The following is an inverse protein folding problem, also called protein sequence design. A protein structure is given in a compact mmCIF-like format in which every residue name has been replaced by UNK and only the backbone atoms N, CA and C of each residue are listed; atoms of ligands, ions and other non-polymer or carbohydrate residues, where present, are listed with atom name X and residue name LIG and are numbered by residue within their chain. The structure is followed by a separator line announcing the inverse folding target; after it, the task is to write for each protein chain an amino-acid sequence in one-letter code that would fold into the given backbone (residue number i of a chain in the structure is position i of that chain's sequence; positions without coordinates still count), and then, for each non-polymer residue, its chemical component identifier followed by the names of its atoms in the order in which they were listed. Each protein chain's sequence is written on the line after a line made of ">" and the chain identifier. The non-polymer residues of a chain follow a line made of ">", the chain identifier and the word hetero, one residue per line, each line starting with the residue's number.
data_IF_076960209173
#
_entry.id   IF_076960209173
#
_cell.length_a   1.000
_cell.length_b   1.000
_cell.length_c   1.000
_cell.angle_alpha   90.00
_cell.angle_beta   90.00
_cell.angle_gamma   90.00
#
_symmetry.space_group_name_H-M   'P 1'
#
loop_
_entity.id
_entity.type
_entity.pdbx_description
1 polymer ?
#
# COMPACT_ATOMS: atom_id res chain seq x y z
N UNK A 1 -18.25 -26.99 -13.33
CA UNK A 1 -17.08 -27.49 -13.09
C UNK A 1 -15.51 -27.37 -13.66
N UNK A 2 -15.83 -27.65 -14.96
CA UNK A 2 -14.35 -27.47 -15.71
C UNK A 2 -13.63 -26.29 -15.61
N UNK A 3 -14.20 -25.01 -15.64
CA UNK A 3 -13.36 -23.52 -15.00
C UNK A 3 -12.82 -23.88 -14.42
N UNK A 4 -13.57 -24.24 -13.18
CA UNK A 4 -12.79 -23.92 -11.41
C UNK A 4 -11.67 -24.92 -12.20
N UNK A 5 -11.81 -26.07 -12.03
CA UNK A 5 -10.84 -27.17 -12.47
C UNK A 5 -9.51 -26.43 -13.08
N UNK A 6 -9.80 -26.05 -14.39
CA UNK A 6 -8.61 -25.25 -14.96
C UNK A 6 -7.90 -23.95 -14.48
N UNK A 7 -8.86 -23.30 -13.53
CA UNK A 7 -7.86 -22.56 -12.76
C UNK A 7 -7.38 -22.87 -11.86
N UNK A 8 -7.87 -23.43 -11.09
CA UNK A 8 -6.70 -24.71 -9.81
C UNK A 8 -5.22 -25.24 -10.84
N UNK A 9 -5.68 -25.65 -11.72
CA UNK A 9 -4.64 -25.95 -12.43
C UNK A 9 -3.61 -25.56 -12.87
N UNK A 10 -3.86 -23.82 -13.49
CA UNK A 10 -3.41 -23.17 -13.81
C UNK A 10 -2.44 -21.92 -13.15
N UNK A 11 -3.02 -22.15 -11.73
CA UNK A 11 -2.38 -20.93 -10.45
C UNK A 11 -0.67 -21.44 -10.40
N UNK A 12 -0.01 -20.72 -9.50
CA UNK A 12 0.73 -21.09 -8.76
C UNK A 12 0.43 -21.75 -7.54
N UNK A 13 0.51 -23.08 -7.39
CA UNK A 13 -0.24 -23.76 -5.69
C UNK A 13 0.60 -23.15 -4.59
N UNK A 14 1.91 -22.83 -4.39
CA UNK A 14 2.82 -22.35 -3.86
C UNK A 14 2.54 -20.98 -3.24
N UNK A 15 2.74 -19.93 -4.43
CA UNK A 15 2.43 -18.68 -4.23
C UNK A 15 0.95 -18.34 -3.03
N UNK A 16 -0.41 -19.34 -3.64
CA UNK A 16 -1.56 -18.93 -3.30
C UNK A 16 -1.54 -19.46 -2.02
N UNK A 17 -0.92 -20.64 -1.43
CA UNK A 17 -0.94 -21.65 -0.17
C UNK A 17 -0.22 -20.43 0.84
N UNK A 18 0.78 -19.79 0.39
CA UNK A 18 1.51 -19.09 1.14
C UNK A 18 1.03 -17.81 1.43
N UNK A 19 0.10 -17.03 0.55
CA UNK A 19 -0.79 -15.85 0.64
C UNK A 19 -1.97 -16.11 1.70
N UNK A 20 -2.71 -17.29 1.54
CA UNK A 20 -4.18 -17.75 2.44
C UNK A 20 -3.00 -18.21 3.77
N UNK A 21 -2.20 -18.78 3.92
CA UNK A 21 -1.78 -18.79 5.55
C UNK A 21 -1.25 -17.43 6.02
N UNK A 22 -0.65 -16.38 4.86
CA UNK A 22 -0.58 -14.90 5.68
C UNK A 22 -1.87 -14.34 6.31
N UNK A 23 -2.54 -14.54 5.31
CA UNK A 23 -3.88 -13.92 5.93
C UNK A 23 -5.00 -14.74 7.15
N UNK A 24 -4.46 -16.06 6.98
CA UNK A 24 -5.23 -17.27 8.69
C UNK A 24 -4.24 -16.39 9.63
N UNK A 25 -2.72 -16.31 9.48
CA UNK A 25 -2.63 -16.01 10.73
C UNK A 25 -2.63 -14.85 10.83
N UNK A 26 -2.84 -13.52 9.92
CA UNK A 26 -3.46 -12.43 10.61
C UNK A 26 -4.62 -12.41 11.03
N UNK A 27 -5.49 -13.50 10.74
CA UNK A 27 -6.76 -13.53 11.24
C UNK A 27 -6.57 -13.45 12.88
N UNK A 28 -5.38 -14.97 12.55
CA UNK A 28 -5.42 -15.37 14.54
C UNK A 28 -4.83 -14.37 15.11
N UNK A 29 -3.75 -13.70 14.49
CA UNK A 29 -3.04 -12.52 15.70
C UNK A 29 -4.12 -11.56 16.00
N UNK A 30 -5.35 -11.37 14.97
CA UNK A 30 -6.20 -10.33 15.47
C UNK A 30 -7.11 -10.31 17.32
N UNK A 31 -7.19 -11.75 17.37
CA UNK A 31 -7.29 -12.68 18.86
C UNK A 31 -6.87 -11.53 19.61
N UNK A 32 -5.43 -11.08 19.57
CA UNK A 32 -4.58 -10.59 20.11
C UNK A 32 -4.87 -9.03 20.92
N UNK A 33 -5.70 -8.46 19.87
CA UNK A 33 -5.95 -7.15 19.94
C UNK A 33 -7.41 -6.47 21.12
N UNK A 34 -8.28 -7.57 20.81
CA UNK A 34 -9.09 -6.93 22.14
C UNK A 34 -10.62 -8.10 22.28
N UNK A 35 -11.20 -8.19 23.29
CA UNK A 35 -12.01 -9.37 23.81
C UNK A 35 -12.79 -9.65 22.58
N UNK A 36 -13.53 -8.22 22.51
CA UNK A 36 -14.75 -7.91 22.01
C UNK A 36 -14.38 -8.71 20.48
N UNK A 37 -14.87 -9.45 19.76
CA UNK A 37 -15.12 -10.06 18.18
C UNK A 37 -14.54 -8.79 17.27
N UNK A 38 -14.99 -7.99 17.43
CA UNK A 38 -15.35 -6.60 16.69
C UNK A 38 -13.92 -6.81 15.47
N UNK A 39 -12.59 -6.68 15.96
CA UNK A 39 -11.66 -6.52 14.74
C UNK A 39 -11.20 -7.92 14.23
N UNK A 40 -11.53 -9.21 14.56
CA UNK A 40 -11.54 -10.54 14.25
C UNK A 40 -12.65 -10.06 13.13
N UNK A 41 -13.79 -10.13 13.41
CA UNK A 41 -14.89 -9.63 12.54
C UNK A 41 -14.71 -8.96 10.92
N UNK A 42 -14.14 -7.46 11.42
CA UNK A 42 -13.54 -7.04 10.35
C UNK A 42 -12.46 -7.66 9.56
N UNK A 43 -11.42 -8.30 10.25
CA UNK A 43 -10.28 -9.01 9.19
C UNK A 43 -10.73 -10.06 8.78
N UNK A 44 -11.78 -10.85 9.23
CA UNK A 44 -12.13 -12.26 8.48
C UNK A 44 -13.10 -11.39 7.18
N UNK A 45 -14.11 -10.34 7.00
CA UNK A 45 -14.84 -9.60 6.36
C UNK A 45 -13.28 -9.24 5.27
N UNK A 46 -12.81 -8.69 5.39
CA UNK A 46 -11.80 -7.98 4.68
C UNK A 46 -10.58 -9.03 3.77
N UNK A 47 -10.37 -9.87 4.45
CA UNK A 47 -9.62 -11.35 4.30
C UNK A 47 -10.45 -12.03 2.75
N UNK A 48 -11.95 -12.76 3.75
CA UNK A 48 -12.85 -13.16 2.49
C UNK A 48 -12.97 -12.23 1.06
N UNK A 49 -12.77 -10.36 1.21
CA UNK A 49 -13.61 -9.79 0.02
C UNK A 49 -11.62 -9.72 -0.42
N UNK A 50 -10.50 -10.23 -0.24
CA UNK A 50 -9.32 -10.27 -0.74
C UNK A 50 -9.19 -11.26 -1.74
N UNK A 51 -9.63 -12.78 -0.87
CA UNK A 51 -10.01 -13.73 -1.34
C UNK A 51 -10.62 -13.75 -3.04
N UNK A 52 -11.98 -12.81 -2.57
CA UNK A 52 -12.80 -12.75 -4.01
C UNK A 52 -12.21 -12.00 -4.51
N UNK A 53 -11.51 -11.10 -4.28
CA UNK A 53 -10.81 -10.64 -5.82
C UNK A 53 -9.40 -10.74 -6.27
N UNK A 54 -8.89 -11.57 -5.75
CA UNK A 54 -8.12 -12.31 -6.15
C UNK A 54 -8.04 -13.39 -7.15
N UNK A 55 -9.44 -14.09 -6.71
CA UNK A 55 -10.35 -14.96 -7.60
C UNK A 55 -10.64 -14.34 -8.92
N UNK A 56 -11.13 -13.34 -8.73
CA UNK A 56 -11.87 -12.23 -9.82
C UNK A 56 -10.59 -11.97 -10.92
N UNK A 57 -9.67 -11.47 -9.75
CA UNK A 57 -8.51 -10.67 -11.46
C UNK A 57 -7.94 -11.88 -11.87
N UNK A 58 -7.64 -12.96 -11.18
CA UNK A 58 -6.55 -14.05 -11.57
C UNK A 58 -7.49 -14.91 -12.97
N UNK A 59 -8.84 -14.51 -13.21
CA UNK A 59 -9.30 -14.29 -14.69
C UNK A 59 -9.81 -14.06 -15.71
N UNK A 60 -9.24 -12.48 -15.10
CA UNK A 60 -9.02 -11.95 -16.18
C UNK A 60 -7.81 -12.22 -16.89
N UNK A 61 -8.09 -11.94 -18.76
CA UNK A 61 -7.09 -12.07 -19.70
C UNK A 61 -6.29 -10.96 -19.61
N UNK A 62 -5.25 -10.68 -20.17
CA UNK A 62 -3.91 -9.19 -20.43
C UNK A 62 -4.53 -8.27 -21.15
N UNK A 63 -5.85 -8.53 -21.89
CA UNK A 63 -6.51 -7.52 -22.43
C UNK A 63 -7.64 -6.65 -21.79
N UNK A 64 -8.01 -7.59 -20.72
CA UNK A 64 -9.37 -6.85 -19.71
C UNK A 64 -8.44 -6.33 -18.55
N UNK A 65 -7.55 -6.84 -17.62
CA UNK A 65 -7.04 -6.16 -16.94
C UNK A 65 -6.08 -4.99 -17.16
N UNK A 66 -5.73 -4.89 -18.44
CA UNK A 66 -5.53 -3.42 -18.78
C UNK A 66 -6.23 -2.26 -18.71
N UNK A 67 -7.63 -2.72 -19.71
CA UNK A 67 -9.35 -1.70 -19.55
C UNK A 67 -8.86 -1.32 -17.94
N UNK A 68 -9.53 -2.51 -17.26
CA UNK A 68 -9.97 -2.71 -16.04
C UNK A 68 -8.70 -1.45 -14.89
N UNK A 69 -7.65 -1.55 -15.23
CA UNK A 69 -6.33 -1.04 -14.71
C UNK A 69 -6.26 0.26 -15.02
N UNK A 70 -6.74 0.99 -16.36
CA UNK A 70 -6.58 2.45 -16.88
C UNK A 70 -7.98 2.36 -16.50
N UNK A 71 -9.47 2.28 -16.49
CA UNK A 71 -10.42 2.73 -15.94
C UNK A 71 -9.94 3.05 -14.06
N UNK A 72 -9.97 1.92 -13.72
CA UNK A 72 -9.73 1.97 -12.14
C UNK A 72 -8.51 2.92 -11.97
N UNK A 73 -7.72 3.66 -12.47
CA UNK A 73 -6.04 4.48 -12.44
C UNK A 73 -7.41 6.07 -12.40
N UNK A 74 -8.46 6.27 -13.73
CA UNK A 74 -8.90 7.36 -13.54
C UNK A 74 -9.68 7.89 -12.67
N UNK A 75 -10.32 6.39 -11.88
CA UNK A 75 -11.41 6.53 -11.02
C UNK A 75 -10.67 6.81 -9.73
N UNK A 76 -9.68 6.63 -9.51
CA UNK A 76 -9.15 6.27 -8.53
C UNK A 76 -8.11 8.11 -8.42
N UNK A 77 -7.47 8.42 -9.27
CA UNK A 77 -7.40 9.60 -9.28
C UNK A 77 -8.02 10.56 -9.14
N UNK A 78 -9.73 10.66 -9.72
CA UNK A 78 -10.44 11.32 -9.24
C UNK A 78 -10.64 11.46 -7.89
N UNK A 79 -11.04 9.85 -7.27
CA UNK A 79 -11.25 10.06 -5.89
C UNK A 79 -10.27 10.54 -4.95
N UNK A 80 -8.68 10.70 -5.13
CA UNK A 80 -7.78 11.40 -4.35
C UNK A 80 -8.27 12.59 -5.00
N UNK A 81 -8.27 13.88 -5.69
CA UNK A 81 -9.03 14.57 -5.93
C UNK A 81 -10.27 15.23 -5.13
N UNK A 82 -11.36 14.04 -5.04
CA UNK A 82 -12.49 14.14 -4.14
C UNK A 82 -11.45 14.40 -2.42
N UNK A 83 -11.30 13.27 -2.23
CA UNK A 83 -10.02 13.45 -0.83
C UNK A 83 -9.90 14.86 -0.15
N UNK A 84 -8.76 15.44 -1.57
CA UNK A 84 -8.72 16.84 -1.30
C UNK A 84 -9.26 17.71 -1.30
N UNK A 85 -10.51 17.91 -1.96
CA UNK A 85 -11.79 18.96 -1.67
C UNK A 85 -12.83 18.68 -0.49
N UNK A 86 -12.74 17.53 -0.13
CA UNK A 86 -13.76 17.41 0.74
C UNK A 86 -13.56 17.66 2.40
N UNK A 87 -11.82 17.42 2.72
CA UNK A 87 -11.34 17.88 4.04
C UNK A 87 -12.02 17.02 5.05
N UNK A 88 -12.25 15.40 4.12
CA UNK A 88 -12.07 14.64 5.17
C UNK A 88 -10.61 14.36 6.13
N UNK A 89 -10.88 14.53 7.42
CA UNK A 89 -9.94 14.17 8.53
C UNK A 89 -10.27 13.42 9.17
N UNK A 90 -9.50 12.49 8.87
CA UNK A 90 -9.40 11.63 9.82
C UNK A 90 -7.82 11.86 10.90
N UNK A 91 -8.30 12.02 12.34
CA UNK A 91 -6.72 11.76 12.59
C UNK A 91 -5.37 12.59 12.51
N UNK A 92 -5.86 14.14 11.74
CA UNK A 92 -5.15 15.02 11.55
C UNK A 92 -4.53 14.97 9.94
N UNK A 93 -5.44 14.01 9.08
CA UNK A 93 -4.58 13.26 7.66
C UNK A 93 -6.10 13.49 6.84
N UNK A 94 -5.64 14.38 5.87
CA UNK A 94 -6.81 14.23 4.66
C UNK A 94 -6.57 13.03 3.85
N UNK A 95 -6.85 12.06 4.24
CA UNK A 95 -6.11 10.64 3.13
C UNK A 95 -6.88 9.47 2.73
N UNK A 96 -8.02 9.73 3.83
CA UNK A 96 -8.97 8.67 4.34
C UNK A 96 -10.77 8.87 3.75
N UNK A 97 -10.62 8.05 2.84
CA UNK A 97 -12.22 8.15 2.71
C UNK A 97 -12.82 7.48 3.34
N UNK A 98 -13.95 8.21 4.33
CA UNK A 98 -14.84 6.82 5.19
C UNK A 98 -16.18 6.71 4.54
N UNK A 99 -16.48 5.29 4.32
CA UNK A 99 -17.43 4.94 3.62
C UNK A 99 -18.29 4.20 4.79
N UNK A 100 -19.19 4.14 5.21
CA UNK A 100 -20.15 3.96 5.92
C UNK A 100 -19.17 3.22 7.51
N UNK A 101 -19.10 2.22 7.73
CA UNK A 101 -18.16 1.41 8.51
C UNK A 101 -17.22 1.36 7.76
N UNK A 102 -16.26 1.60 6.67
CA UNK A 102 -15.08 1.27 6.16
C UNK A 102 -14.10 2.32 5.89
N UNK A 103 -12.77 2.80 6.00
CA UNK A 103 -11.92 3.59 5.91
C UNK A 103 -11.09 3.11 4.71
N UNK A 104 -11.35 3.95 3.94
CA UNK A 104 -10.51 3.67 2.12
C UNK A 104 -9.63 4.31 1.80
N UNK A 105 -8.38 3.53 1.64
CA UNK A 105 -7.21 4.57 1.08
C UNK A 105 -6.92 4.74 -0.01
N UNK A 106 -7.72 5.75 -0.68
CA UNK A 106 -7.50 5.86 -2.58
C UNK A 106 -5.77 5.64 -3.23
N UNK A 107 -4.95 5.92 -2.64
CA UNK A 107 -3.23 5.90 -2.94
C UNK A 107 -3.14 4.44 -3.05
N UNK A 108 -3.44 3.68 -1.83
CA UNK A 108 -2.88 2.29 -1.76
C UNK A 108 -3.56 1.85 -2.51
N UNK A 109 -5.23 1.65 -3.10
CA UNK A 109 -5.26 1.13 -4.29
C UNK A 109 -4.73 1.19 -5.78
N UNK A 110 -4.76 2.34 -5.97
CA UNK A 110 -4.11 2.76 -7.34
C UNK A 110 -2.95 2.63 -7.69
N UNK A 111 -1.92 1.67 -6.72
CA UNK A 111 -0.62 1.31 -6.87
C UNK A 111 -0.61 -0.24 -7.52
N UNK A 112 -1.06 -0.83 -7.71
CA UNK A 112 -1.25 -2.25 -8.69
C UNK A 112 -1.56 -2.16 -9.67
N UNK A 113 -2.94 -0.97 -10.21
CA UNK A 113 -3.00 -0.60 -11.34
C UNK A 113 -2.29 0.28 -12.31
N UNK A 114 -1.51 1.30 -11.51
CA UNK A 114 -0.63 1.90 -11.93
C UNK A 114 0.73 1.25 -12.53
N UNK A 115 1.18 0.65 -12.30
CA UNK A 115 2.12 -0.96 -11.71
C UNK A 115 2.13 -1.52 -13.13
N UNK A 116 0.64 -1.65 -13.47
CA UNK A 116 -0.12 -2.46 -14.82
C UNK A 116 0.01 -1.59 -16.02
N UNK A 117 0.09 -0.53 -15.56
CA UNK A 117 -0.45 0.47 -16.52
C UNK A 117 1.10 1.27 -17.38
N UNK A 118 1.72 1.21 -16.50
CA UNK A 118 3.36 1.18 -16.15
C UNK A 118 4.04 0.84 -17.02
N UNK A 119 4.22 -0.63 -16.67
CA UNK A 119 4.28 -1.60 -17.34
C UNK A 119 3.90 -2.39 -18.90
N UNK A 120 2.67 -1.88 -18.94
CA UNK A 120 2.13 -1.94 -20.28
C UNK A 120 2.93 -0.62 -21.53
N UNK A 121 2.74 0.60 -20.96
CA UNK A 121 3.09 1.26 -21.79
C UNK A 121 4.92 1.41 -21.72
N UNK A 122 5.87 0.53 -21.48
CA UNK A 122 7.26 0.43 -21.45
C UNK A 122 7.34 -1.06 -22.31
N UNK A 123 6.41 -1.90 -22.25
CA UNK A 123 6.23 -2.89 -23.66
C UNK A 123 5.75 -2.53 -24.58
N UNK A 124 5.10 -1.68 -24.84
CA UNK A 124 4.62 -0.23 -26.12
C UNK A 124 5.74 0.00 -26.63
N UNK A 125 6.83 0.74 -25.27
CA UNK A 125 7.89 1.48 -26.23
C UNK A 125 8.75 0.43 -26.76
N UNK A 126 8.87 -0.27 -26.18
CA UNK A 126 9.81 -1.27 -26.69
C UNK A 126 9.41 -2.09 -28.25
N UNK A 127 8.16 -1.98 -28.18
CA UNK A 127 7.73 -2.28 -29.82
C UNK A 127 7.71 -1.26 -30.96
N UNK A 128 8.38 -0.28 -30.42
CA UNK A 128 8.18 1.00 -31.55
C UNK A 128 7.73 1.88 -31.51
N UNK A 129 6.43 1.74 -30.11
CA UNK A 129 5.34 3.17 -30.21
C UNK A 129 6.04 3.61 -29.09
N UNK A 130 6.84 4.98 -29.87
CA UNK A 130 7.46 5.93 -28.96
C UNK A 130 6.60 6.84 -28.37
N UNK A 131 5.51 7.09 -28.39
CA UNK A 131 4.48 8.19 -27.47
C UNK A 131 3.94 7.46 -26.70
N UNK A 132 3.95 5.85 -26.30
CA UNK A 132 4.04 5.21 -24.44
C UNK A 132 4.95 6.12 -23.78
N UNK A 133 6.02 6.26 -24.65
CA UNK A 133 7.13 7.00 -23.28
C UNK A 133 6.88 8.34 -22.90
N UNK A 134 5.98 9.10 -23.59
CA UNK A 134 5.21 10.36 -22.97
C UNK A 134 4.37 9.89 -22.01
N UNK A 135 3.18 9.11 -22.28
CA UNK A 135 1.97 8.37 -21.63
C UNK A 135 2.70 8.13 -20.16
N UNK A 136 3.43 6.66 -20.85
CA UNK A 136 4.73 6.54 -18.92
C UNK A 136 4.80 7.32 -17.95
N UNK A 137 5.40 8.78 -18.76
CA UNK A 137 5.66 9.64 -17.60
C UNK A 137 4.27 10.70 -17.08
N UNK A 138 3.53 11.30 -18.01
CA UNK A 138 2.28 11.64 -17.85
C UNK A 138 1.95 10.58 -16.70
N UNK A 139 1.50 9.52 -16.87
CA UNK A 139 0.76 9.09 -15.57
C UNK A 139 1.35 9.14 -14.51
N UNK A 140 2.68 8.41 -14.04
CA UNK A 140 3.73 9.18 -12.94
C UNK A 140 3.53 10.25 -12.34
N UNK A 141 3.50 11.64 -13.73
CA UNK A 141 3.50 12.88 -13.37
C UNK A 141 2.06 13.06 -12.24
N UNK A 142 1.09 12.70 -12.89
CA UNK A 142 -0.28 12.76 -12.81
C UNK A 142 -0.01 12.65 -11.24
N UNK A 143 -0.08 11.01 -10.61
CA UNK A 143 0.16 10.26 -10.05
C UNK A 143 0.47 10.75 -8.37
N UNK A 144 2.15 11.28 -8.84
CA UNK A 144 3.12 11.62 -8.11
C UNK A 144 2.04 12.84 -7.55
N UNK A 145 1.94 13.70 -8.47
CA UNK A 145 1.47 14.95 -7.73
C UNK A 145 0.09 15.05 -6.90
N UNK A 146 -0.79 14.16 -7.44
CA UNK A 146 -1.76 13.99 -6.30
C UNK A 146 -1.20 13.53 -4.65
N UNK A 147 -0.33 12.45 -5.03
CA UNK A 147 0.18 11.94 -3.59
C UNK A 147 0.51 13.09 -2.96
N UNK A 148 1.98 13.50 -3.72
CA UNK A 148 2.61 14.90 -3.10
C UNK A 148 1.60 16.01 -2.17
N UNK A 149 0.55 15.95 -2.63
CA UNK A 149 -0.58 17.10 -2.15
C UNK A 149 -1.20 16.55 -1.10
N UNK A 150 -1.63 15.89 -0.85
CA UNK A 150 -1.68 14.24 0.78
C UNK A 150 -0.93 14.44 1.41
N UNK A 151 0.20 14.89 1.60
CA UNK A 151 1.34 15.24 2.33
C UNK A 151 2.27 13.75 2.59
N UNK A 152 2.00 12.46 1.74
CA UNK A 152 2.21 11.51 1.62
C UNK A 152 3.25 11.12 1.50
N UNK A 153 4.80 11.31 1.95
CA UNK A 153 6.03 11.23 1.66
C UNK A 153 6.14 9.40 1.40
N UNK A 154 5.80 8.80 2.09
CA UNK A 154 6.30 7.26 2.25
C UNK A 154 6.02 6.82 0.67
N UNK A 155 4.35 7.01 0.98
CA UNK A 155 3.88 6.59 -0.50
C UNK A 155 4.44 7.31 -1.85
N UNK A 156 4.99 8.41 -1.89
CA UNK A 156 5.51 9.08 -3.04
C UNK A 156 6.83 8.38 -3.22
N UNK A 157 7.73 7.85 -2.24
CA UNK A 157 8.63 7.54 -2.56
C UNK A 157 8.66 5.90 -2.61
N UNK A 158 8.16 5.33 -2.07
CA UNK A 158 7.30 3.81 -2.50
C UNK A 158 6.83 3.86 -4.11
N UNK A 159 5.93 4.49 -5.29
CA UNK A 159 5.59 4.87 -5.90
C UNK A 159 6.87 4.79 -7.12
N UNK A 160 7.65 6.29 -6.42
CA UNK A 160 9.03 6.42 -6.95
C UNK A 160 9.78 5.81 -7.49
N UNK A 161 10.45 4.82 -6.13
CA UNK A 161 11.25 3.86 -6.35
C UNK A 161 10.58 2.52 -7.42
N UNK A 162 9.06 1.79 -7.19
CA UNK A 162 8.82 1.27 -7.86
C UNK A 162 8.59 1.21 -9.35
N UNK A 163 8.35 2.45 -9.86
CA UNK A 163 8.44 3.28 -11.03
C UNK A 163 10.19 3.29 -12.02
N UNK A 164 11.11 3.58 -11.06
CA UNK A 164 12.14 3.48 -11.76
C UNK A 164 13.03 1.82 -11.57
N UNK A 165 12.51 0.97 -10.95
CA UNK A 165 12.73 -0.32 -10.57
C UNK A 165 11.98 -1.00 -12.19
N UNK A 166 11.18 -0.94 -12.72
CA UNK A 166 10.29 -1.18 -13.49
C UNK A 166 10.91 -0.64 -14.53
N UNK A 167 11.66 0.91 -14.62
CA UNK A 167 12.53 1.13 -15.79
C UNK A 167 13.69 0.79 -15.94
N UNK A 168 13.78 0.60 -14.93
CA UNK A 168 15.40 -0.45 -14.72
C UNK A 168 15.39 -1.75 -15.60
N UNK A 169 14.40 -2.73 -15.07
CA UNK A 169 14.12 -4.05 -15.51
C UNK A 169 13.74 -3.96 -16.98
N UNK A 170 13.53 -2.90 -17.41
CA UNK A 170 13.17 -2.34 -19.00
C UNK A 170 14.32 -2.35 -19.65
N UNK A 171 15.58 -1.90 -19.52
CA UNK A 171 17.08 -1.85 -19.67
C UNK A 171 17.26 0.07 -19.59
N UNK A 172 16.54 0.49 -18.94
CA UNK A 172 17.17 1.54 -18.62
C UNK A 172 18.60 1.78 -18.03
N UNK A 173 19.72 2.46 -18.15
CA UNK A 173 20.81 2.48 -18.02
C UNK A 173 20.89 2.70 -16.12
N UNK A 174 21.73 1.82 -15.47
CA UNK A 174 21.50 1.98 -13.91
C UNK A 174 21.61 3.69 -13.32
N UNK A 175 23.03 3.75 -14.27
CA UNK A 175 22.95 5.61 -13.45
C UNK A 175 21.73 6.40 -13.68
N UNK A 176 20.82 6.20 -14.40
CA UNK A 176 19.70 7.44 -14.55
C UNK A 176 18.44 6.39 -13.33
N UNK A 177 18.84 5.25 -13.22
CA UNK A 177 17.88 5.14 -11.39
C UNK A 177 18.68 5.65 -10.53
N UNK A 178 19.92 5.46 -10.77
CA UNK A 178 20.14 6.41 -9.36
C UNK A 178 20.38 7.68 -9.42
N UNK A 179 20.32 8.42 -10.46
CA UNK A 179 20.17 10.05 -9.85
C UNK A 179 19.16 10.41 -10.10
N UNK A 180 18.17 9.65 -10.56
CA UNK A 180 16.48 9.38 -9.55
C UNK A 180 16.06 9.74 -8.55
N UNK A 181 16.95 8.20 -8.34
CA UNK A 181 16.55 7.95 -6.39
C UNK A 181 17.31 9.00 -5.76
N UNK A 182 18.56 9.63 -6.27
CA UNK A 182 19.67 10.64 -5.58
C UNK A 182 18.73 11.44 -5.21
N UNK A 183 17.82 12.32 -6.70
CA UNK A 183 16.80 13.41 -6.87
C UNK A 183 15.74 12.81 -5.70
N UNK A 184 15.06 12.10 -5.64
CA UNK A 184 14.54 11.59 -4.35
C UNK A 184 14.48 11.61 -2.84
N UNK A 185 15.64 10.85 -2.36
CA UNK A 185 16.66 11.70 -1.48
C UNK A 185 16.78 12.73 -0.64
N UNK A 186 16.92 13.79 -2.19
CA UNK A 186 17.14 15.47 -2.14
C UNK A 186 16.37 16.20 -2.04
N UNK A 187 14.77 15.48 -2.39
CA UNK A 187 13.53 16.21 -2.02
C UNK A 187 13.46 15.77 -1.07
N UNK A 188 13.14 14.64 -0.26
CA UNK A 188 12.92 13.98 1.33
C UNK A 188 13.92 14.88 1.90
N UNK A 189 15.37 15.21 2.05
CA UNK A 189 16.10 15.62 2.87
C UNK A 189 15.59 17.21 3.06
N UNK A 190 14.97 17.85 1.79
CA UNK A 190 14.31 19.01 1.56
C UNK A 190 13.25 19.29 2.39
N UNK A 191 12.49 18.39 2.13
CA UNK A 191 11.30 18.41 2.68
C UNK A 191 11.35 18.46 4.18
N UNK A 192 12.25 17.67 4.86
CA UNK A 192 12.77 18.19 6.25
C UNK A 192 12.42 19.31 6.55
N UNK A 193 13.61 20.11 6.13
CA UNK A 193 13.04 21.82 6.48
C UNK A 193 12.18 22.34 6.09
N UNK A 194 11.28 21.61 4.94
CA UNK A 194 10.09 22.69 4.64
C UNK A 194 8.98 22.63 4.80
N UNK A 195 8.53 21.65 5.35
CA UNK A 195 7.23 20.91 6.32
C UNK A 195 7.52 20.56 7.19
N UNK A 196 6.90 21.31 8.40
CA UNK A 196 7.00 20.86 9.88
C UNK A 196 6.32 19.61 10.19
N UNK A 197 5.48 19.16 9.07
CA UNK A 197 4.80 17.86 9.82
C UNK A 197 5.76 16.82 9.76
N UNK A 198 6.40 16.87 8.33
CA UNK A 198 7.92 16.30 8.25
C UNK A 198 9.22 16.11 9.36
N UNK A 199 9.23 17.74 9.52
CA UNK A 199 10.25 17.83 10.74
C UNK A 199 9.91 16.94 12.26
N UNK A 200 9.00 17.37 12.33
CA UNK A 200 8.24 16.65 13.35
C UNK A 200 8.38 15.37 13.97
N UNK A 201 7.92 14.33 12.52
CA UNK A 201 7.96 13.32 12.40
C UNK A 201 9.38 12.57 12.32
N UNK A 202 10.07 13.02 11.88
CA UNK A 202 11.88 12.87 11.80
C UNK A 202 12.63 13.03 13.25
N UNK A 203 12.12 14.26 13.64
CA UNK A 203 13.08 14.59 15.30
C UNK A 203 12.17 13.65 16.43
N UNK A 204 10.75 13.53 15.96
CA UNK A 204 10.19 12.30 17.41
C UNK A 204 10.27 11.06 16.89
N UNK A 205 11.17 10.42 15.55
CA UNK A 205 11.42 9.45 15.09
C UNK A 205 13.35 9.20 15.92
N UNK A 206 13.99 10.57 15.70
CA UNK A 206 15.04 10.60 16.20
C UNK A 206 15.79 11.14 17.94
N UNK A 207 14.30 11.29 18.03
CA UNK A 207 14.35 11.82 19.67
C UNK A 207 13.97 10.74 20.44
N UNK A 208 15.09 10.41 21.46
CA UNK A 208 14.46 9.46 22.53
C UNK A 208 13.81 9.98 23.04
N UNK A 209 13.48 11.28 23.40
CA UNK A 209 12.45 12.08 25.09
C UNK A 209 11.09 12.19 24.03
N UNK A 210 10.49 11.78 22.95
CA UNK A 210 9.13 12.11 22.59
C UNK A 210 8.06 11.13 23.12
N UNK A 211 6.55 11.01 23.07
CA UNK A 211 5.87 10.75 23.64
C UNK A 211 5.57 9.49 22.98
N UNK A 212 6.45 8.28 23.38
CA UNK A 212 7.15 7.00 23.00
C UNK A 212 6.26 5.96 23.65
N UNK A 213 4.85 6.38 24.39
CA UNK A 213 4.33 5.48 25.23
C UNK A 213 3.82 4.61 24.60
N UNK A 214 3.36 4.50 23.24
CA UNK A 214 3.00 3.83 22.53
C UNK A 214 4.21 2.47 21.93
N UNK A 215 4.97 2.40 21.64
CA UNK A 215 6.17 2.15 21.43
C UNK A 215 7.01 1.59 22.51
N UNK A 216 6.87 2.05 23.60
CA UNK A 216 7.41 1.23 24.54
C UNK A 216 6.17 0.26 25.13
N UNK A 217 5.26 0.34 24.98
CA UNK A 217 4.27 -0.35 25.30
C UNK A 217 4.53 -1.68 24.26
N UNK A 218 4.32 -1.21 23.23
CA UNK A 218 4.77 -2.66 22.21
C UNK A 218 6.05 -3.17 22.50
N UNK A 219 6.78 -2.74 22.80
CA UNK A 219 8.35 -3.65 23.08
C UNK A 219 7.79 -3.91 24.52
N UNK A 220 7.51 -3.61 25.18
CA UNK A 220 7.11 -4.73 26.77
C UNK A 220 5.55 -5.45 26.35
N UNK A 221 5.02 -5.50 25.48
CA UNK A 221 4.44 -6.56 24.60
C UNK A 221 4.81 -7.79 24.19
N UNK A 222 5.95 -7.29 23.41
CA UNK A 222 6.74 -8.03 22.40
C UNK A 222 7.88 -8.71 23.95
N UNK A 223 8.56 -8.07 24.79
CA UNK A 223 8.91 -8.70 26.06
C UNK A 223 8.74 -9.76 26.57
N UNK A 224 7.03 -9.50 26.82
CA UNK A 224 6.33 -10.28 27.85
C UNK A 224 6.01 -11.25 27.13
N UNK A 225 5.93 -11.82 25.77
CA UNK A 225 5.09 -12.86 24.93
C UNK A 225 6.70 -14.06 24.95
N UNK A 226 7.71 -13.99 25.13
CA UNK A 226 8.56 -14.97 25.24
C UNK A 226 9.20 -15.72 23.86
N UNK A 227 9.79 -16.97 23.83
CA UNK A 227 9.88 -17.81 22.88
C UNK A 227 8.86 -18.35 22.14
N UNK A 228 7.96 -19.03 22.89
CA UNK A 228 6.78 -19.95 22.21
C UNK A 228 5.23 -18.93 22.60
N UNK A 229 5.51 -17.37 22.55
CA UNK A 229 4.40 -16.94 23.05
C UNK A 229 3.80 -17.12 24.26
N UNK A 230 2.51 -16.40 24.43
CA UNK A 230 1.52 -16.54 25.60
C UNK A 230 0.19 -17.31 24.61
N UNK A 231 0.30 -17.48 23.70
CA UNK A 231 -1.30 -18.10 23.15
C UNK A 231 -2.03 -16.94 22.44
N UNK A 232 -3.03 -16.86 21.43
CA UNK A 232 -3.83 -15.85 20.97
C UNK A 232 -5.00 -15.28 21.89
N UNK A 233 -4.86 -14.24 21.94
CA UNK A 233 -5.79 -13.59 23.21
C UNK A 233 -5.38 -13.03 24.02
N UNK A 234 -4.03 -14.05 24.60
CA UNK A 234 -3.46 -14.06 26.11
C UNK A 234 -2.50 -12.68 26.90
N UNK A 235 -2.66 -11.98 26.16
CA UNK A 235 -1.85 -11.12 25.91
C UNK A 235 -1.46 -10.25 27.34
N UNK A 236 -1.38 -9.45 28.21
CA UNK A 236 -1.51 -9.17 29.61
C UNK A 236 -1.56 -7.09 29.26
N UNK A 237 -0.79 -6.44 28.26
CA UNK A 237 -1.25 -5.58 28.13
C UNK A 237 -2.33 -4.91 27.09
N UNK A 238 -3.29 -5.77 26.63
CA UNK A 238 -4.09 -6.00 25.26
C UNK A 238 -5.05 -4.32 26.21
N UNK A 239 -5.15 -4.25 27.88
CA UNK A 239 -5.93 -3.93 28.64
C UNK A 239 -5.61 -2.53 28.14
N UNK A 240 -4.55 -2.01 27.91
CA UNK A 240 -3.71 -0.45 28.27
C UNK A 240 -3.37 0.06 26.51
N UNK A 241 -4.39 -0.39 25.66
CA UNK A 241 -4.20 0.31 24.40
C UNK A 241 -4.94 1.62 24.48
N UNK A 242 -4.34 2.96 24.64
CA UNK A 242 -5.13 4.25 24.54
C UNK A 242 -5.65 3.78 22.90
N UNK A 243 -7.21 4.02 22.79
CA UNK A 243 -7.35 4.12 21.88
C UNK A 243 -6.87 5.13 20.59
N UNK A 244 -5.72 4.13 19.86
CA UNK A 244 -5.05 5.30 18.70
C UNK A 244 -6.02 5.92 17.79
#
# INVERSE_FOLDING_TARGET
>A
MKVIENWWLSIDKLNFILIISLGITGVILSFSVNENFYYINRHSIFFIISILLLVFFSNLGDKNIRRVSLVSFFILIFMLLLVFLLDFEIKGAKRWLKIFSFTIQPSEIIKPFFIILTAWCISQTINSKKYYNILLFVFFAILLSFIILQPDLGMTILIATTFFCQLFVAGLPLLLVFVALGFLITMTISSYYLFDHVKKRISSFLDSGADTYQIDLSIKAFQSGGILGKGPGQGILKERFPDA
#
